data_IF_753519941556
#
_entry.id   IF_753519941556
#
_cell.length_a   1.000
_cell.length_b   1.000
_cell.length_c   1.000
_cell.angle_alpha   90.00
_cell.angle_beta   90.00
_cell.angle_gamma   90.00
#
_symmetry.space_group_name_H-M   'P 1'
#
loop_
_entity.id
_entity.type
_entity.pdbx_description
1 polymer ?
#
# COMPACT_ATOMS: atom_id res chain seq x y z
N UNK A 1 -11.22 14.38 -4.04
CA UNK A 1 -11.96 13.44 -3.07
C UNK A 1 -10.85 13.40 -1.74
N UNK A 2 -11.37 12.16 -1.02
CA UNK A 2 -10.51 11.23 -0.34
C UNK A 2 -9.47 10.66 -0.79
N UNK A 3 -9.66 9.93 -2.33
CA UNK A 3 -8.85 9.25 -2.97
C UNK A 3 -7.81 9.88 -3.86
N UNK A 4 -8.39 11.12 -4.23
CA UNK A 4 -7.13 11.68 -4.75
C UNK A 4 -5.94 12.01 -4.01
N UNK A 5 -6.09 12.02 -2.82
CA UNK A 5 -5.13 12.22 -1.31
C UNK A 5 -4.40 10.80 -1.55
N UNK A 6 -4.41 9.94 -2.10
CA UNK A 6 -3.81 8.43 -1.86
C UNK A 6 -3.10 8.46 -3.42
N UNK A 7 -3.93 8.98 -4.91
CA UNK A 7 -3.42 8.76 -5.94
C UNK A 7 -2.07 9.91 -5.91
N UNK A 8 -2.26 11.26 -5.30
CA UNK A 8 -1.26 11.50 -5.60
C UNK A 8 -0.07 11.84 -5.08
N UNK A 9 0.07 10.33 -3.81
CA UNK A 9 1.22 9.90 -3.32
C UNK A 9 2.49 9.42 -4.64
N UNK A 10 1.54 8.48 -5.33
CA UNK A 10 2.20 7.88 -6.30
C UNK A 10 3.04 8.92 -7.06
N UNK A 11 2.86 10.38 -7.31
CA UNK A 11 3.54 10.97 -8.34
C UNK A 11 4.80 11.74 -7.38
N UNK A 12 4.97 11.54 -6.12
CA UNK A 12 6.59 12.15 -5.77
C UNK A 12 6.76 10.75 -5.57
N UNK A 13 6.82 9.53 -5.90
CA UNK A 13 7.60 8.57 -5.58
C UNK A 13 8.51 8.21 -6.93
N UNK A 14 7.93 8.64 -7.99
CA UNK A 14 8.27 8.59 -9.33
C UNK A 14 9.15 9.70 -9.77
N UNK A 15 9.20 10.59 -8.84
CA UNK A 15 10.72 11.56 -8.75
C UNK A 15 11.87 11.06 -8.00
N UNK A 16 11.86 10.15 -7.36
CA UNK A 16 12.87 9.78 -6.40
C UNK A 16 13.34 8.48 -7.55
N UNK A 17 12.60 7.57 -8.40
CA UNK A 17 13.48 6.72 -9.03
C UNK A 17 13.85 6.97 -10.30
N UNK A 18 13.85 8.40 -10.64
CA UNK A 18 14.77 8.56 -11.53
C UNK A 18 16.16 8.67 -11.30
N UNK A 19 17.06 8.54 -10.25
CA UNK A 19 18.11 7.84 -9.87
C UNK A 19 18.51 6.62 -10.11
N UNK A 20 18.36 5.96 -10.81
CA UNK A 20 18.48 4.35 -11.23
C UNK A 20 20.02 4.72 -11.76
N UNK A 21 20.91 3.70 -11.89
CA UNK A 21 21.82 3.65 -12.34
C UNK A 21 21.85 3.52 -13.76
N UNK A 22 22.44 3.99 -14.45
CA UNK A 22 22.84 3.10 -16.19
C UNK A 22 23.23 2.08 -16.06
N UNK A 23 22.89 0.98 -16.10
CA UNK A 23 23.83 0.25 -15.69
C UNK A 23 22.82 -1.16 -16.84
N UNK A 24 23.54 -2.09 -17.29
CA UNK A 24 22.90 -3.30 -18.15
C UNK A 24 22.47 -4.09 -17.50
N UNK A 25 21.73 -3.85 -16.10
CA UNK A 25 21.22 -4.69 -15.18
C UNK A 25 19.86 -5.68 -15.36
N UNK A 26 19.45 -6.68 -15.00
CA UNK A 26 18.36 -7.01 -14.87
C UNK A 26 18.02 -6.37 -13.11
N UNK A 27 16.79 -5.99 -13.33
CA UNK A 27 15.93 -5.72 -12.01
C UNK A 27 14.74 -6.45 -11.87
N UNK A 28 14.12 -6.83 -10.67
CA UNK A 28 13.15 -7.98 -10.72
C UNK A 28 12.25 -7.15 -9.29
N UNK A 29 10.99 -7.16 -10.00
CA UNK A 29 9.91 -6.44 -9.10
C UNK A 29 8.92 -7.71 -9.59
N UNK A 30 8.36 -8.02 -7.86
CA UNK A 30 7.31 -8.85 -7.92
C UNK A 30 7.36 -10.18 -9.08
N UNK A 31 8.52 -10.80 -9.24
CA UNK A 31 8.25 -12.26 -9.84
C UNK A 31 8.58 -11.02 -11.78
N UNK A 32 8.44 -10.02 -11.96
CA UNK A 32 8.98 -9.93 -13.66
C UNK A 32 10.35 -9.17 -13.75
N UNK A 33 10.82 -9.27 -14.48
CA UNK A 33 12.65 -8.66 -14.89
C UNK A 33 12.32 -8.02 -15.81
N UNK A 34 12.96 -6.42 -15.83
CA UNK A 34 13.13 -5.66 -16.19
C UNK A 34 14.98 -5.48 -16.18
N UNK A 35 14.61 -5.24 -18.16
CA UNK A 35 16.01 -4.41 -18.13
C UNK A 35 16.45 -3.31 -18.04
N UNK A 36 17.37 -2.93 -16.63
CA UNK A 36 17.17 -1.29 -16.40
C UNK A 36 17.37 0.05 -17.76
N UNK A 37 18.61 -0.57 -18.63
CA UNK A 37 18.89 0.39 -19.81
C UNK A 37 18.30 0.81 -20.63
N UNK A 38 16.75 -0.15 -20.47
CA UNK A 38 16.17 -0.65 -21.81
C UNK A 38 14.45 0.02 -21.56
N UNK A 39 14.20 -0.78 -20.41
CA UNK A 39 13.33 -0.76 -20.09
C UNK A 39 12.71 -0.07 -18.57
N UNK A 40 13.76 1.19 -18.44
CA UNK A 40 13.45 1.99 -17.11
C UNK A 40 12.19 2.74 -17.36
N UNK A 41 11.44 3.34 -18.07
CA UNK A 41 9.82 3.60 -18.18
C UNK A 41 9.00 2.20 -17.80
N UNK A 42 9.35 0.92 -18.17
CA UNK A 42 8.98 -0.17 -17.52
C UNK A 42 8.26 -0.31 -16.28
N UNK A 43 9.81 -0.37 -15.76
CA UNK A 43 10.39 -0.57 -14.58
C UNK A 43 9.02 0.36 -13.69
N UNK A 44 9.86 1.94 -13.89
CA UNK A 44 8.78 2.69 -13.24
C UNK A 44 7.69 2.57 -13.29
N UNK A 45 6.94 2.49 -14.39
CA UNK A 45 4.97 1.90 -14.99
C UNK A 45 4.99 0.86 -13.19
N UNK A 46 5.54 -0.18 -13.65
CA UNK A 46 5.33 -1.40 -12.60
C UNK A 46 5.68 -1.20 -10.85
N UNK A 47 7.00 -0.25 -10.56
CA UNK A 47 6.53 0.11 -9.58
C UNK A 47 5.64 1.27 -8.64
N UNK A 48 5.30 2.32 -9.61
CA UNK A 48 3.95 3.04 -9.36
C UNK A 48 2.74 2.53 -9.05
N UNK A 49 2.78 1.67 -10.15
CA UNK A 49 1.37 1.03 -10.49
C UNK A 49 0.90 -0.11 -8.90
N UNK A 50 1.90 0.05 -7.77
CA UNK A 50 1.76 -0.79 -6.46
C UNK A 50 0.87 0.07 -5.87
N UNK A 51 -0.18 -0.51 -5.09
CA UNK A 51 -0.81 0.37 -4.09
C UNK A 51 0.40 0.64 -2.90
N UNK A 52 0.74 1.92 -2.49
CA UNK A 52 1.46 2.02 -1.77
C UNK A 52 0.57 3.43 -0.36
N UNK A 53 0.95 2.47 0.43
CA UNK A 53 0.20 3.15 2.07
C UNK A 53 1.45 3.53 2.68
N UNK A 54 1.36 4.72 3.69
CA UNK A 54 1.87 5.47 4.09
C UNK A 54 0.87 5.35 5.38
N UNK A 55 2.11 6.89 6.35
CA UNK A 55 1.53 6.82 7.70
C UNK A 55 0.73 8.02 7.44
N UNK A 56 -0.31 7.96 7.93
CA UNK A 56 -1.60 8.80 8.22
C UNK A 56 -1.86 9.81 9.30
N UNK A 57 -2.37 10.81 9.15
CA UNK A 57 -2.85 11.34 10.14
C UNK A 57 -4.33 12.51 10.18
N UNK A 58 -4.81 12.65 10.95
CA UNK A 58 -6.42 13.04 10.95
C UNK A 58 -7.46 12.38 10.23
N UNK A 59 -7.25 10.97 10.72
CA UNK A 59 -7.95 10.19 10.80
C UNK A 59 -8.96 9.78 11.95
N UNK A 60 -10.24 9.37 11.85
CA UNK A 60 -11.26 9.74 13.26
C UNK A 60 -10.22 8.60 14.39
N UNK A 61 -10.14 9.05 15.77
CA UNK A 61 -9.31 8.19 16.42
C UNK A 61 -9.83 7.18 16.33
N UNK A 62 -8.81 5.96 16.58
CA UNK A 62 -9.15 4.38 16.48
C UNK A 62 -9.47 4.04 18.16
N UNK A 63 -10.95 3.02 17.74
CA UNK A 63 -11.70 3.36 19.18
C UNK A 63 -12.30 4.30 19.90
N UNK A 64 -12.42 5.22 19.22
CA UNK A 64 -12.87 7.10 19.69
C UNK A 64 -12.45 7.50 20.07
N UNK A 65 -10.67 6.69 21.26
CA UNK A 65 -10.16 7.77 22.03
C UNK A 65 -8.82 7.37 21.92
N UNK A 66 -8.31 6.67 21.08
CA UNK A 66 -6.74 6.00 20.32
C UNK A 66 -6.38 6.67 19.85
N UNK A 67 -5.11 6.58 18.78
CA UNK A 67 -4.69 7.57 17.84
C UNK A 67 -5.35 7.89 16.84
N UNK A 68 -4.85 9.21 16.61
CA UNK A 68 -5.21 10.05 15.24
C UNK A 68 -4.75 9.77 14.09
N UNK A 69 -3.50 9.24 14.55
CA UNK A 69 -2.34 9.27 13.66
C UNK A 69 -1.77 7.96 13.98
N UNK A 70 -1.28 7.26 12.79
CA UNK A 70 -0.17 6.20 12.88
C UNK A 70 1.34 6.11 12.63
N UNK A 71 2.03 7.52 12.51
CA UNK A 71 3.37 7.88 12.07
C UNK A 71 4.03 7.66 14.04
N UNK A 72 4.92 6.96 13.02
CA UNK A 72 5.62 6.51 14.83
C UNK A 72 5.60 4.89 15.02
N UNK A 73 4.35 4.04 14.76
CA UNK A 73 4.13 3.06 15.11
C UNK A 73 3.65 1.88 13.84
N UNK A 74 2.68 2.87 13.15
CA UNK A 74 2.19 1.97 12.16
C UNK A 74 3.07 1.37 10.93
N UNK A 75 4.11 2.11 11.07
CA UNK A 75 4.86 1.17 9.52
C UNK A 75 4.58 -0.38 9.06
N UNK A 76 4.79 -1.21 9.87
CA UNK A 76 4.50 -3.03 9.83
C UNK A 76 2.99 -3.08 9.21
N UNK A 77 1.76 -2.17 10.11
CA UNK A 77 0.60 -2.86 9.01
C UNK A 77 0.67 -1.79 8.26
N UNK A 78 0.97 -0.85 7.40
CA UNK A 78 1.08 -0.48 6.13
C UNK A 78 2.06 -1.24 5.18
N UNK A 79 3.39 -1.86 6.04
CA UNK A 79 3.77 -2.82 5.01
C UNK A 79 2.95 -3.89 4.61
N UNK A 80 1.95 -4.12 5.67
CA UNK A 80 0.53 -5.85 5.52
C UNK A 80 -0.67 -4.99 4.49
N UNK A 81 -0.38 -3.88 4.33
CA UNK A 81 -1.91 -3.18 3.60
C UNK A 81 -1.32 -3.42 2.19
N UNK A 82 -0.34 -3.02 1.99
CA UNK A 82 0.92 -3.00 0.72
C UNK A 82 0.87 -4.32 0.10
N UNK A 83 1.06 -5.33 1.23
CA UNK A 83 1.58 -6.55 0.54
C UNK A 83 -0.34 -7.61 0.22
N UNK A 84 -1.20 -7.34 1.07
CA UNK A 84 -2.10 -7.71 0.97
C UNK A 84 -3.18 -7.08 -0.39
N UNK A 85 -3.32 -5.74 -0.59
CA UNK A 85 -3.50 -4.69 -1.33
C UNK A 85 -2.86 -5.47 -3.03
N UNK A 86 -1.32 -5.81 -2.43
CA UNK A 86 -0.77 -6.96 -4.17
C UNK A 86 -1.62 -7.60 -4.36
N UNK A 87 -1.56 -8.72 -3.68
CA UNK A 87 -2.44 -10.11 -3.55
C UNK A 87 -3.60 -9.69 -4.03
N UNK A 88 -4.61 -8.43 -3.92
CA UNK A 88 -5.82 -8.58 -4.26
C UNK A 88 -5.41 -8.00 -5.76
N UNK A 89 -4.74 -6.82 -6.10
CA UNK A 89 -4.61 -6.51 -7.62
C UNK A 89 -4.36 -7.88 -7.97
N UNK A 90 -3.28 -8.80 -7.80
CA UNK A 90 -2.98 -9.99 -8.72
C UNK A 90 -4.31 -10.64 -8.76
N UNK A 91 -5.15 -11.03 -7.55
CA UNK A 91 -6.29 -11.67 -8.18
C UNK A 91 -7.30 -11.15 -8.43
N UNK A 92 -7.94 -9.97 -9.07
CA UNK A 92 -8.91 -9.08 -9.30
C UNK A 92 -8.49 -8.42 -10.71
N UNK A 93 -7.30 -7.82 -10.67
CA UNK A 93 -6.74 -7.40 -12.26
C UNK A 93 -6.02 -8.06 -13.10
N UNK A 94 -4.99 -9.38 -12.27
CA UNK A 94 -3.84 -9.88 -12.46
C UNK A 94 -2.66 -9.30 -12.64
N UNK A 95 -1.49 -9.77 -12.11
CA UNK A 95 0.20 -9.06 -12.40
C UNK A 95 0.65 -8.22 -13.69
N UNK A 96 -0.38 -8.23 -14.52
CA UNK A 96 0.13 -7.31 -15.80
C UNK A 96 -0.74 -6.10 -15.95
N UNK A 97 -1.57 -5.88 -14.86
CA UNK A 97 -2.29 -4.66 -14.62
C UNK A 97 -1.05 -3.57 -13.78
N UNK A 98 -1.92 -2.57 -14.44
CA UNK A 98 -1.10 -0.99 -14.51
C UNK A 98 -1.50 0.14 -14.62
N UNK A 99 -1.49 1.11 -13.59
CA UNK A 99 -2.25 2.33 -13.31
C UNK A 99 -1.97 3.09 -14.04
N UNK A 100 -2.52 3.95 -14.35
CA UNK A 100 -2.33 4.93 -15.77
C UNK A 100 -3.13 6.21 -15.33
N UNK A 101 -2.61 7.42 -14.84
CA UNK A 101 -3.20 8.40 -15.02
C UNK A 101 -4.41 8.87 -15.32
N UNK A 102 -4.21 8.91 -16.95
CA UNK A 102 -5.17 9.32 -17.74
C UNK A 102 -5.95 8.53 -17.98
N UNK A 103 -6.33 7.11 -17.34
CA UNK A 103 -7.23 6.21 -18.16
C UNK A 103 -7.95 6.19 -16.78
N UNK A 104 -9.24 5.72 -16.88
CA UNK A 104 -10.42 5.18 -15.93
C UNK A 104 -9.97 4.08 -15.86
N UNK A 105 -9.79 3.44 -14.63
CA UNK A 105 -9.59 2.39 -13.71
C UNK A 105 -10.76 1.66 -13.39
N UNK A 106 -10.25 0.13 -13.53
CA UNK A 106 -11.39 -0.84 -13.51
C UNK A 106 -12.01 -0.57 -12.14
N UNK A 107 -13.74 -0.24 -12.01
CA UNK A 107 -14.06 -0.50 -10.55
C UNK A 107 -13.40 -1.15 -9.90
N UNK A 108 -13.23 -2.30 -9.82
CA UNK A 108 -12.68 -3.58 -8.61
C UNK A 108 -11.03 -2.91 -8.18
N UNK A 109 -10.28 -1.96 -8.89
CA UNK A 109 -9.37 -0.97 -8.55
C UNK A 109 -10.06 -0.14 -7.51
N UNK A 110 -10.77 0.01 -7.61
CA UNK A 110 -11.77 1.56 -6.70
C UNK A 110 -12.36 0.66 -5.27
N UNK A 111 -13.13 -0.66 -5.35
CA UNK A 111 -13.13 -1.63 -4.92
C UNK A 111 -12.13 -1.61 -3.51
N UNK A 112 -10.82 -2.13 -4.47
CA UNK A 112 -9.91 -2.97 -3.76
C UNK A 112 -8.91 -1.63 -2.64
N UNK A 113 -8.78 0.12 -3.18
CA UNK A 113 -8.45 0.68 -2.61
C UNK A 113 -9.43 1.09 -1.41
N UNK A 114 -10.62 1.30 -1.56
CA UNK A 114 -11.62 1.15 -0.72
C UNK A 114 -11.52 0.43 0.60
N UNK A 115 -11.14 -0.81 0.81
CA UNK A 115 -11.11 -2.00 1.57
C UNK A 115 -9.81 -0.78 2.47
N UNK A 116 -8.75 -0.21 2.07
CA UNK A 116 -7.74 0.00 2.97
C UNK A 116 -7.75 1.06 3.53
N UNK A 117 -8.73 2.43 2.92
CA UNK A 117 -8.43 3.60 3.85
C UNK A 117 -8.43 3.84 4.89
N UNK A 118 -8.53 5.13 5.87
CA UNK A 118 -8.23 5.09 7.01
C UNK A 118 -9.64 5.51 7.77
N UNK A 119 -10.72 4.84 7.43
CA UNK A 119 -11.84 4.60 8.44
C UNK A 119 -12.44 3.37 8.67
N UNK A 120 -13.27 3.09 9.74
CA UNK A 120 -13.54 1.73 10.71
C UNK A 120 -14.62 1.02 9.81
N UNK A 121 -14.95 1.38 8.76
CA UNK A 121 -15.81 1.36 8.25
C UNK A 121 -15.15 0.42 6.78
N UNK A 122 -14.08 0.30 6.89
CA UNK A 122 -12.59 -0.60 5.70
C UNK A 122 -12.51 -1.85 6.40
N UNK A 123 -12.53 -2.46 6.08
CA UNK A 123 -12.00 -3.87 6.58
C UNK A 123 -10.78 -4.48 6.64
N UNK A 124 -9.67 -3.38 6.23
CA UNK A 124 -8.42 -3.71 6.07
C UNK A 124 -7.84 -2.24 6.31
N UNK A 125 -8.73 -1.55 6.79
CA UNK A 125 -7.74 0.06 7.43
C UNK A 125 -7.36 -0.72 9.05
N UNK A 126 -6.38 0.91 9.07
CA UNK A 126 -5.34 0.91 9.81
C UNK A 126 -6.56 0.77 11.44
N UNK A 127 -7.66 1.19 11.53
CA UNK A 127 -8.43 0.84 12.19
C UNK A 127 -8.84 -0.75 12.75
N UNK A 128 -9.15 -1.40 11.65
CA UNK A 128 -9.33 -2.57 11.74
C UNK A 128 -8.47 -3.60 12.14
N UNK A 129 -7.32 -2.82 11.13
CA UNK A 129 -5.55 -3.78 12.11
C UNK A 129 -5.31 -3.84 13.02
N UNK A 130 -5.43 -2.48 13.93
CA UNK A 130 -4.41 -1.75 15.09
C UNK A 130 -5.71 -2.86 16.28
N UNK A 131 -7.23 -2.27 15.87
CA UNK A 131 -8.36 -3.31 17.03
C UNK A 131 -7.95 -4.68 16.60
N UNK A 132 -8.11 -5.28 15.67
CA UNK A 132 -7.61 -6.95 15.58
C UNK A 132 -6.01 -7.67 16.00
N UNK A 133 -5.01 -6.98 16.42
CA UNK A 133 -3.97 -6.87 16.80
C UNK A 133 -4.01 -6.58 18.48
N UNK A 134 -5.28 -6.05 19.06
CA UNK A 134 -5.17 -6.54 20.19
C UNK A 134 -5.60 -8.26 20.76
N UNK A 135 -5.96 -8.83 19.58
CA UNK A 135 -6.58 -10.31 20.13
C UNK A 135 -5.54 -10.99 19.78
N UNK A 136 -4.37 -10.69 19.21
CA UNK A 136 -2.83 -10.81 19.38
C UNK A 136 -1.86 -10.44 20.50
N UNK A 137 -2.22 -9.89 21.44
CA UNK A 137 -2.08 -9.38 22.48
C UNK A 137 -0.95 -8.42 22.19
N UNK A 138 -1.11 -7.28 21.13
CA UNK A 138 -0.72 -6.03 20.90
C UNK A 138 -2.29 -4.61 21.31
N UNK A 139 -1.67 -4.11 21.80
CA UNK A 139 -2.22 -2.60 22.39
C UNK A 139 -1.97 -1.78 20.89
N UNK A 140 -3.44 -0.92 20.94
CA UNK A 140 -3.57 -0.15 19.86
C UNK A 140 -2.23 0.70 20.28
N UNK A 141 -1.48 1.06 19.00
CA UNK A 141 -0.28 2.16 18.79
C UNK A 141 1.12 1.31 19.24
N UNK A 142 1.41 -0.07 19.89
CA UNK A 142 2.25 -0.71 19.44
C UNK A 142 2.73 -1.34 18.02
N UNK A 143 4.15 -1.33 18.07
CA UNK A 143 4.84 -1.59 16.96
C UNK A 143 4.59 -3.69 16.40
N UNK A 144 4.22 -3.95 15.30
CA UNK A 144 3.82 -5.26 14.72
C UNK A 144 4.93 -5.75 14.14
N UNK A 145 5.56 -7.07 14.69
CA UNK A 145 6.30 -8.04 13.73
C UNK A 145 6.00 -8.01 12.50
N UNK A 146 6.08 -8.89 11.65
CA UNK A 146 5.92 -9.95 10.56
C UNK A 146 4.68 -10.70 10.66
N UNK A 147 5.27 -11.66 11.87
CA UNK A 147 4.02 -12.91 11.61
C UNK A 147 2.63 -12.16 12.66
N UNK A 148 2.89 -11.26 13.40
CA UNK A 148 1.95 -10.54 14.19
C UNK A 148 0.87 -9.71 13.28
N UNK A 149 1.22 -9.28 12.41
CA UNK A 149 0.83 -8.49 11.19
C UNK A 149 -0.16 -9.78 10.47
N UNK A 150 0.55 -10.78 10.17
CA UNK A 150 0.48 -11.59 9.00
C UNK A 150 -1.02 -12.28 9.37
N UNK A 151 -0.97 -12.84 11.20
CA UNK A 151 -2.25 -13.19 11.76
C UNK A 151 -3.21 -12.36 12.23
N UNK A 152 -3.32 -10.96 11.92
CA UNK A 152 -4.04 -9.76 11.69
C UNK A 152 -4.61 -10.01 10.58
N UNK A 153 -4.29 -10.26 9.40
CA UNK A 153 -4.49 -10.32 7.94
C UNK A 153 -5.28 -11.31 7.13
N UNK A 154 -5.21 -12.93 8.33
CA UNK A 154 -5.86 -14.22 8.36
C UNK A 154 -7.35 -13.86 8.61
#
# INVERSE_FOLDING_TARGET
SVLSKYENQITIFTDYLEEFPDADELVWILGKQHLLKTEKSKLLSDISARLWFTYRRKFSPIGGTGPSSDAGWGCMLRCGQMMLAQALICRHLGRDWNWEKQKEQPKEYQRILQCFLDRKDCCYSIHQMAQMGVGEGKSIGEWFGPNTVAQVLK
#
